data_IF_470959166735
#
_entry.id   IF_470959166735
#
_cell.length_a   1.000
_cell.length_b   1.000
_cell.length_c   1.000
_cell.angle_alpha   90.00
_cell.angle_beta   90.00
_cell.angle_gamma   90.00
#
_symmetry.space_group_name_H-M   'P 1'
#
loop_
_entity.id
_entity.type
_entity.pdbx_description
1 polymer ?
#
# COMPACT_ATOMS: atom_id res chain seq x y z
N UNK A 1 -9.98 -2.17 -6.67
CA UNK A 1 -8.89 -1.06 -7.80
C UNK A 1 -7.63 -1.71 -7.32
N UNK A 2 -6.71 -2.12 -8.21
CA UNK A 2 -5.12 -2.42 -8.40
C UNK A 2 -4.57 -1.10 -8.12
N UNK A 3 -3.48 -0.64 -7.31
CA UNK A 3 -2.76 0.30 -6.81
C UNK A 3 -1.12 -0.22 -7.27
N UNK A 4 -0.15 0.51 -7.27
CA UNK A 4 1.64 -0.13 -7.17
C UNK A 4 1.96 1.17 -6.15
N UNK A 5 2.49 0.67 -5.38
CA UNK A 5 3.50 1.00 -4.53
C UNK A 5 4.45 1.10 -5.06
N UNK A 6 5.66 2.22 -5.34
CA UNK A 6 7.09 2.40 -5.16
C UNK A 6 7.81 3.16 -4.22
N UNK A 7 8.29 2.53 -3.96
CA UNK A 7 9.98 2.92 -2.94
C UNK A 7 10.79 2.88 -3.24
N UNK A 8 11.87 3.44 -2.61
CA UNK A 8 13.35 3.41 -3.21
C UNK A 8 13.94 2.05 -3.58
N UNK A 9 13.37 0.95 -2.74
CA UNK A 9 14.16 -0.08 -2.48
C UNK A 9 12.62 -1.28 -3.03
N UNK A 10 11.64 -0.90 -3.20
CA UNK A 10 10.76 -1.91 -3.18
C UNK A 10 9.50 -1.19 -4.61
N UNK A 11 9.15 -2.02 -5.09
CA UNK A 11 7.80 -2.48 -6.09
C UNK A 11 7.02 -3.11 -5.52
N UNK A 12 5.68 -2.99 -5.66
CA UNK A 12 4.81 -3.85 -4.97
C UNK A 12 3.09 -2.78 -5.59
N UNK A 13 2.65 -4.23 -5.73
CA UNK A 13 0.87 -3.70 -6.09
C UNK A 13 0.00 -4.34 -4.64
N UNK A 14 -0.58 -3.36 -4.83
CA UNK A 14 -2.18 -3.87 -3.66
C UNK A 14 -3.19 -3.69 -4.33
N UNK A 15 -4.58 -4.37 -3.44
CA UNK A 15 -5.42 -4.48 -4.39
C UNK A 15 -6.04 -3.57 -2.96
N UNK A 16 -7.73 -3.02 -3.27
CA UNK A 16 -8.08 -1.99 -2.22
C UNK A 16 -9.39 -2.06 -3.20
N UNK A 17 -10.24 -2.56 -1.75
CA UNK A 17 -12.01 -2.40 -2.01
C UNK A 17 -12.36 -1.46 -1.20
N UNK A 18 -13.59 -0.75 -1.18
CA UNK A 18 -13.81 0.16 -0.27
C UNK A 18 -12.89 1.11 0.41
N UNK A 19 -12.07 1.45 -0.11
CA UNK A 19 -10.83 2.40 0.49
C UNK A 19 -9.97 1.77 1.26
N UNK A 20 -10.22 0.45 1.77
CA UNK A 20 -9.28 -0.52 2.18
C UNK A 20 -8.72 -1.31 1.95
N UNK A 21 -7.70 -1.59 1.95
CA UNK A 21 -6.32 -2.77 1.51
C UNK A 21 -6.87 -4.40 1.71
N UNK A 22 -7.19 -5.15 0.45
CA UNK A 22 -7.57 -6.52 0.96
C UNK A 22 -6.55 -7.32 0.63
N UNK A 23 -5.60 -7.32 -0.06
CA UNK A 23 -4.50 -7.97 -0.73
C UNK A 23 -2.97 -7.02 -1.12
N UNK A 24 -1.78 -7.65 -0.36
CA UNK A 24 -0.44 -6.80 -1.01
C UNK A 24 0.48 -8.07 -1.30
N UNK A 25 1.67 -7.98 -1.23
CA UNK A 25 2.94 -8.69 -0.89
C UNK A 25 2.97 -8.95 0.50
N UNK A 26 3.66 -10.21 0.61
CA UNK A 26 3.86 -10.80 2.26
C UNK A 26 4.87 -9.59 2.90
N UNK A 27 5.48 -8.67 2.03
CA UNK A 27 6.33 -7.35 2.90
C UNK A 27 5.61 -6.68 3.60
N UNK A 28 4.10 -6.66 2.85
CA UNK A 28 3.30 -5.20 3.16
C UNK A 28 2.53 -6.04 4.05
N UNK A 29 2.17 -6.83 4.46
CA UNK A 29 0.83 -7.37 4.79
C UNK A 29 0.42 -6.85 5.95
N UNK A 30 0.85 -5.45 6.60
CA UNK A 30 0.61 -4.87 8.06
C UNK A 30 -0.53 -3.67 7.78
N UNK A 31 -0.62 -3.79 5.67
CA UNK A 31 -1.50 -2.68 4.86
C UNK A 31 -2.83 -3.30 4.69
N UNK A 32 -2.84 -4.81 5.16
CA UNK A 32 -4.51 -4.98 5.39
C UNK A 32 -5.10 -4.86 6.16
N UNK A 33 -6.52 -4.27 5.65
CA UNK A 33 -7.40 -3.92 6.94
C UNK A 33 -7.29 -2.48 6.96
N UNK A 34 -5.91 -1.66 6.91
CA UNK A 34 -6.12 0.12 6.44
C UNK A 34 -6.28 0.61 5.73
N UNK A 35 -6.72 1.67 5.73
CA UNK A 35 -7.65 2.74 4.95
C UNK A 35 -6.28 3.11 3.71
N UNK A 36 -6.65 3.29 2.36
CA UNK A 36 -5.14 3.60 1.81
C UNK A 36 -4.80 5.45 1.90
N UNK A 37 -5.99 6.13 2.25
CA UNK A 37 -5.13 7.39 2.67
C UNK A 37 -4.31 7.27 3.45
N UNK A 38 -4.14 6.72 4.87
CA UNK A 38 -2.77 6.21 5.93
C UNK A 38 -1.68 5.52 5.24
N UNK A 39 -1.66 4.41 4.10
CA UNK A 39 -1.05 3.93 3.05
C UNK A 39 -0.70 4.96 2.37
N UNK A 40 -1.21 5.76 1.59
CA UNK A 40 -0.48 7.10 0.75
C UNK A 40 0.45 7.99 1.52
N UNK A 41 0.03 8.36 2.84
CA UNK A 41 0.56 9.27 3.63
C UNK A 41 2.18 8.24 4.52
N UNK A 42 1.87 7.32 4.58
CA UNK A 42 2.94 6.38 4.99
C UNK A 42 4.25 6.30 3.47
N UNK A 43 3.76 6.26 2.32
CA UNK A 43 4.49 5.89 1.15
C UNK A 43 5.33 7.49 1.10
N UNK A 44 4.49 8.11 0.96
CA UNK A 44 5.11 9.70 1.13
C UNK A 44 5.92 9.78 2.03
N UNK A 45 6.18 9.38 2.99
CA UNK A 45 6.79 9.40 4.22
C UNK A 45 8.19 8.96 4.09
N UNK A 46 8.16 7.49 3.39
CA UNK A 46 9.20 7.16 2.71
C UNK A 46 9.87 7.56 1.82
N UNK A 47 9.55 9.16 0.35
CA UNK A 47 10.05 9.16 -0.89
C UNK A 47 9.79 8.31 -1.63
N UNK A 48 8.48 7.39 -1.54
CA UNK A 48 8.18 6.43 -2.72
C UNK A 48 6.86 6.06 -2.92
#
# INVERSE_FOLDING_TARGET
MLYRIVLSYACYGIIVENLIVIHVAPIARWMIGKNISFIEEWVAKKHG
#
